data_IF_310648389665
#
_entry.id   IF_310648389665
#
_cell.length_a   1.000
_cell.length_b   1.000
_cell.length_c   1.000
_cell.angle_alpha   90.00
_cell.angle_beta   90.00
_cell.angle_gamma   90.00
#
_symmetry.space_group_name_H-M   'P 1'
#
loop_
_entity.id
_entity.type
_entity.pdbx_description
1 polymer ?
#
# COMPACT_ATOMS: atom_id res chain seq x y z
N UNK A 1 -19.94 -18.87 7.48
CA UNK A 1 -18.61 -19.60 7.41
C UNK A 1 -17.84 -19.02 6.68
N UNK A 2 -17.13 -18.36 6.54
CA UNK A 2 -16.20 -17.08 5.58
C UNK A 2 -15.92 -17.74 4.24
N UNK A 3 -17.40 -17.56 3.28
CA UNK A 3 -16.43 -17.43 1.78
C UNK A 3 -15.68 -16.52 1.53
N UNK A 4 -14.60 -16.92 1.44
CA UNK A 4 -13.60 -15.95 1.52
C UNK A 4 -12.92 -15.45 0.11
N UNK A 5 -13.67 -13.89 0.51
CA UNK A 5 -13.12 -12.83 -1.20
C UNK A 5 -11.64 -12.72 -1.19
N UNK A 6 -10.79 -13.31 -0.64
CA UNK A 6 -8.98 -13.39 -1.11
C UNK A 6 -8.21 -14.55 -1.59
N UNK A 7 -9.32 -14.77 -2.37
CA UNK A 7 -8.77 -16.42 -3.01
C UNK A 7 -8.04 -15.46 -4.35
N UNK A 8 -8.26 -14.39 -5.29
CA UNK A 8 -7.76 -13.97 -6.38
C UNK A 8 -6.47 -13.24 -6.07
N UNK A 9 -6.24 -11.99 -5.10
CA UNK A 9 -5.02 -11.50 -4.88
C UNK A 9 -3.86 -12.09 -3.95
N UNK A 10 -4.09 -13.10 -3.19
CA UNK A 10 -2.72 -13.80 -2.63
C UNK A 10 -2.67 -15.00 -4.18
N UNK A 11 -3.23 -15.77 -4.70
CA UNK A 11 -2.42 -16.12 -6.16
C UNK A 11 -1.93 -14.80 -7.25
N UNK A 12 -2.29 -14.15 -7.21
CA UNK A 12 -1.63 -13.09 -8.03
C UNK A 12 -0.24 -12.78 -7.56
N UNK A 13 -0.37 -12.60 -6.17
CA UNK A 13 0.65 -11.74 -5.40
C UNK A 13 2.21 -12.63 -5.34
N UNK A 14 1.71 -13.84 -5.23
CA UNK A 14 2.48 -15.05 -5.69
C UNK A 14 3.14 -15.31 -6.82
N UNK A 15 2.30 -15.40 -8.13
CA UNK A 15 3.05 -15.07 -9.19
C UNK A 15 3.91 -14.03 -9.46
N UNK A 16 3.71 -12.85 -8.83
CA UNK A 16 4.67 -11.51 -9.71
C UNK A 16 5.86 -11.85 -8.36
N UNK A 17 5.73 -12.42 -6.98
CA UNK A 17 6.90 -12.94 -6.20
C UNK A 17 8.30 -13.45 -7.30
N UNK A 18 7.39 -14.75 -8.06
CA UNK A 18 7.88 -15.38 -8.45
C UNK A 18 8.68 -15.30 -9.95
N UNK A 19 7.87 -14.27 -10.52
CA UNK A 19 8.58 -13.43 -11.81
C UNK A 19 9.53 -12.60 -11.28
N UNK A 20 9.52 -11.84 -10.56
CA UNK A 20 10.42 -10.83 -10.06
C UNK A 20 11.68 -11.99 -9.27
N UNK A 21 11.42 -12.89 -8.96
CA UNK A 21 12.91 -13.85 -8.42
C UNK A 21 13.55 -14.35 -9.51
N UNK A 22 12.76 -15.05 -10.65
CA UNK A 22 13.06 -15.45 -11.59
C UNK A 22 13.58 -13.66 -12.48
N UNK A 23 13.79 -13.18 -12.07
CA UNK A 23 14.66 -11.29 -12.54
C UNK A 23 13.51 -11.04 -14.29
N UNK A 24 12.20 -11.37 -14.44
CA UNK A 24 11.31 -10.98 -15.18
C UNK A 24 10.90 -10.20 -14.45
N UNK A 25 10.63 -9.14 -15.85
CA UNK A 25 9.71 -7.94 -15.09
C UNK A 25 8.29 -8.44 -15.02
N UNK A 26 7.64 -8.26 -13.86
CA UNK A 26 6.61 -8.54 -13.37
C UNK A 26 5.51 -7.30 -13.79
N UNK A 27 5.66 -6.26 -14.82
CA UNK A 27 4.94 -5.59 -15.20
C UNK A 27 3.51 -5.51 -14.94
N UNK A 28 3.11 -6.05 -16.04
CA UNK A 28 1.83 -6.65 -16.14
C UNK A 28 1.09 -6.98 -15.40
N UNK A 29 1.31 -8.22 -14.82
CA UNK A 29 0.75 -8.98 -13.23
C UNK A 29 0.71 -7.56 -12.51
N UNK A 30 1.75 -6.77 -12.17
CA UNK A 30 1.74 -5.84 -11.03
C UNK A 30 0.59 -4.85 -11.42
N UNK A 31 0.18 -4.47 -12.58
CA UNK A 31 -1.17 -3.67 -13.08
C UNK A 31 -2.17 -4.37 -12.81
N UNK A 32 -2.34 -5.56 -12.95
CA UNK A 32 -3.54 -6.46 -12.74
C UNK A 32 -4.12 -6.36 -11.26
N UNK A 33 -2.65 -7.03 -10.58
CA UNK A 33 -2.53 -6.92 -9.34
C UNK A 33 -2.77 -5.53 -7.94
N UNK A 34 -2.49 -4.13 -8.91
CA UNK A 34 -3.20 -3.22 -8.22
C UNK A 34 -4.15 -2.61 -8.74
N UNK A 35 -4.91 -3.53 -9.80
CA UNK A 35 -6.31 -3.23 -10.00
C UNK A 35 -7.99 -4.33 -9.67
N UNK A 36 -7.07 -5.11 -9.23
CA UNK A 36 -8.20 -6.37 -9.03
C UNK A 36 -7.79 -6.56 -7.18
N UNK A 37 -7.15 -6.18 -6.36
CA UNK A 37 -6.50 -6.05 -5.18
C UNK A 37 -6.84 -4.86 -4.57
N UNK A 38 -7.69 -4.60 -3.99
CA UNK A 38 -8.59 -3.74 -2.59
C UNK A 38 -8.26 -3.90 -1.71
N UNK A 39 -7.53 -4.45 -1.28
CA UNK A 39 -6.43 -4.62 -0.23
C UNK A 39 -6.10 -6.06 0.71
N UNK A 40 -5.18 -6.18 1.14
CA UNK A 40 -4.17 -7.59 1.54
C UNK A 40 -4.57 -7.54 2.88
N UNK A 41 -4.32 -8.45 3.78
CA UNK A 41 -4.24 -8.60 5.52
C UNK A 41 -2.79 -8.69 5.66
N UNK A 42 -2.37 -8.49 6.43
CA UNK A 42 -1.03 -9.31 7.12
C UNK A 42 -1.28 -10.48 7.37
N UNK A 43 -2.18 -11.46 7.74
CA UNK A 43 -2.07 -13.11 7.67
C UNK A 43 -1.74 -13.98 6.44
N UNK A 44 -2.33 -13.35 5.26
CA UNK A 44 -2.28 -13.51 3.73
C UNK A 44 -0.90 -13.48 3.18
N UNK A 45 -0.10 -12.51 3.87
CA UNK A 45 1.72 -12.34 3.57
C UNK A 45 2.25 -13.04 3.86
N UNK A 46 1.82 -13.15 4.84
CA UNK A 46 2.92 -14.25 6.13
C UNK A 46 2.28 -15.47 5.74
N UNK A 47 0.91 -15.76 5.34
CA UNK A 47 1.09 -17.13 4.86
C UNK A 47 2.01 -17.39 3.30
N UNK A 48 2.18 -16.37 2.77
CA UNK A 48 2.60 -16.37 1.19
C UNK A 48 4.07 -16.69 1.24
N UNK A 49 4.62 -15.73 2.28
CA UNK A 49 6.43 -16.02 2.80
C UNK A 49 6.66 -17.33 3.51
N UNK A 50 5.53 -17.60 3.92
CA UNK A 50 5.69 -18.69 4.44
C UNK A 50 5.65 -20.30 2.74
N UNK A 51 4.68 -20.24 2.10
CA UNK A 51 4.93 -20.88 1.21
C UNK A 51 5.74 -20.89 0.34
N UNK A 52 6.78 -19.44 -0.22
CA UNK A 52 7.79 -19.27 -0.52
C UNK A 52 8.86 -19.67 -0.51
N UNK A 53 9.12 -19.54 1.10
CA UNK A 53 10.63 -20.62 2.02
C UNK A 53 9.80 -21.98 1.84
N UNK A 54 8.98 -22.38 1.96
CA UNK A 54 8.75 -23.86 2.05
C UNK A 54 9.34 -24.07 0.25
N UNK A 55 9.09 -23.76 -0.80
CA UNK A 55 9.50 -23.50 -2.10
C UNK A 55 10.89 -23.33 -2.20
N UNK A 56 11.46 -23.00 -1.34
CA UNK A 56 12.96 -22.61 -1.41
C UNK A 56 13.13 -21.41 -2.23
N UNK A 57 12.19 -20.50 -2.83
CA UNK A 57 12.46 -19.29 -3.83
C UNK A 57 13.18 -17.99 -2.70
N UNK A 58 14.19 -17.35 -3.27
CA UNK A 58 14.78 -16.43 -2.38
C UNK A 58 14.71 -14.95 -2.67
N UNK A 59 13.01 -14.76 -2.08
CA UNK A 59 12.59 -13.49 -2.20
C UNK A 59 13.38 -12.34 -1.24
N UNK A 60 13.90 -12.73 -0.28
CA UNK A 60 14.65 -11.95 0.50
C UNK A 60 15.93 -11.52 0.14
N UNK A 61 16.06 -11.85 -1.00
CA UNK A 61 17.66 -11.41 -1.49
C UNK A 61 17.48 -10.25 -2.75
N UNK A 62 16.21 -10.17 -3.05
CA UNK A 62 15.96 -9.85 -5.03
C UNK A 62 15.86 -8.23 -4.10
N UNK A 63 15.80 -7.41 -4.67
CA UNK A 63 15.88 -5.42 -4.60
C UNK A 63 14.96 -5.42 -5.11
N UNK A 64 14.21 -6.24 -6.33
CA UNK A 64 12.81 -6.23 -7.12
C UNK A 64 11.92 -6.47 -6.57
N UNK A 65 12.22 -7.41 -5.23
CA UNK A 65 10.70 -7.87 -4.47
C UNK A 65 10.82 -6.85 -3.60
N UNK A 66 12.13 -6.51 -2.81
CA UNK A 66 11.82 -5.53 -1.63
C UNK A 66 11.43 -4.06 -2.63
N UNK A 67 11.61 -3.31 -3.58
CA UNK A 67 10.79 -2.24 -4.17
C UNK A 67 9.54 -2.63 -4.40
N UNK A 68 8.85 -4.20 -4.84
CA UNK A 68 7.96 -4.27 -4.54
C UNK A 68 6.87 -4.06 -4.07
N UNK A 69 7.65 -4.76 -2.41
CA UNK A 69 6.74 -4.72 -1.22
C UNK A 69 6.42 -3.60 -0.54
N UNK A 70 7.18 -2.15 -0.43
CA UNK A 70 7.61 -0.63 -0.30
C UNK A 70 6.92 -0.37 -0.67
N UNK A 71 6.38 -0.86 -2.34
CA UNK A 71 5.81 0.86 -2.90
C UNK A 71 4.32 -0.09 -3.21
N UNK A 72 4.20 -1.13 -3.49
CA UNK A 72 2.52 -1.46 -3.84
C UNK A 72 1.52 -2.43 -2.46
N UNK A 73 3.12 -3.69 -1.64
CA UNK A 73 1.99 -4.31 -0.56
C UNK A 73 1.94 -3.39 0.19
N UNK A 74 2.71 -2.59 0.34
CA UNK A 74 2.59 -1.90 1.95
C UNK A 74 1.47 -0.68 1.28
N UNK A 75 1.17 0.14 0.45
CA UNK A 75 -0.14 0.21 0.51
C UNK A 75 -1.28 -0.45 0.43
N UNK A 76 -1.40 -1.60 -0.14
CA UNK A 76 -2.51 -2.37 0.32
C UNK A 76 -2.64 -2.81 1.39
N UNK A 77 -1.72 -3.23 2.37
CA UNK A 77 -2.07 -3.40 3.63
C UNK A 77 -2.21 -2.07 4.88
N UNK A 78 -1.63 -0.82 4.80
CA UNK A 78 -2.25 0.55 4.93
C UNK A 78 -4.00 0.21 4.63
N UNK A 79 -4.28 0.42 3.28
CA UNK A 79 -5.79 0.52 2.73
C UNK A 79 -6.35 -0.77 3.94
N UNK A 80 -6.41 -1.87 4.15
CA UNK A 80 -6.42 -2.58 4.70
C UNK A 80 -7.24 -2.39 6.21
N UNK A 81 -5.96 -1.60 6.93
CA UNK A 81 -5.95 -1.12 8.18
C UNK A 81 -7.44 -0.35 8.28
N UNK A 82 -7.46 0.31 7.32
CA UNK A 82 -8.75 1.69 7.58
C UNK A 82 -9.86 0.87 6.99
N UNK A 83 -9.95 -0.05 6.02
CA UNK A 83 -11.43 -1.32 5.39
C UNK A 83 -12.12 -1.76 6.60
N UNK A 84 -11.03 -2.35 7.58
CA UNK A 84 -11.17 -3.27 8.45
C UNK A 84 -12.06 -2.75 9.75
N UNK A 85 -12.55 -1.01 9.24
CA UNK A 85 -13.52 -0.26 10.50
C UNK A 85 -14.73 -0.01 8.88
N UNK A 86 -16.05 -0.13 10.01
CA UNK A 86 -17.29 1.23 9.27
C UNK A 86 -17.13 1.98 9.11
N UNK A 87 -17.45 2.70 8.14
CA UNK A 87 -17.32 3.91 7.98
C UNK A 87 -17.96 4.82 8.65
N UNK A 88 -17.41 6.13 9.12
CA UNK A 88 -17.64 6.59 10.31
C UNK A 88 -17.52 6.24 12.02
N UNK A 89 -16.38 4.89 11.65
CA UNK A 89 -15.95 4.68 13.12
C UNK A 89 -14.62 5.50 13.37
N UNK A 90 -14.45 6.02 14.53
CA UNK A 90 -13.70 6.82 15.11
C UNK A 90 -12.15 6.83 14.56
N UNK A 91 -12.19 5.44 14.65
CA UNK A 91 -10.99 4.98 14.42
C UNK A 91 -10.42 5.18 13.10
N UNK A 92 -11.30 4.16 12.05
CA UNK A 92 -11.14 4.70 10.64
C UNK A 92 -10.95 6.30 10.56
N UNK A 93 -11.91 7.45 10.82
CA UNK A 93 -11.40 8.53 10.46
C UNK A 93 -9.80 8.90 11.04
N UNK A 94 -9.66 8.34 12.20
CA UNK A 94 -8.43 9.05 12.75
C UNK A 94 -7.54 8.46 11.78
N UNK A 95 -7.47 6.86 10.99
CA UNK A 95 -6.17 6.72 10.06
C UNK A 95 -6.72 7.18 8.79
N UNK A 96 -7.48 7.61 8.20
CA UNK A 96 -7.47 8.58 7.04
C UNK A 96 -7.13 10.09 6.79
N UNK A 97 -7.53 10.46 8.33
CA UNK A 97 -6.71 11.46 8.39
C UNK A 97 -5.12 11.84 8.34
N UNK A 98 -4.85 10.64 9.31
CA UNK A 98 -3.37 10.28 9.55
C UNK A 98 -2.87 10.10 8.06
N UNK A 99 -3.10 9.76 7.35
CA UNK A 99 -3.19 9.17 6.00
C UNK A 99 -2.47 10.45 4.98
N UNK A 100 -3.76 10.73 5.10
CA UNK A 100 -3.67 12.13 4.11
C UNK A 100 -3.15 13.49 5.05
N UNK A 101 -2.52 13.40 6.45
CA UNK A 101 -2.16 14.29 6.43
C UNK A 101 -0.31 13.89 6.09
N UNK A 102 0.27 12.48 5.99
CA UNK A 102 1.61 11.91 5.50
C UNK A 102 1.18 12.38 3.92
N UNK A 103 0.40 11.69 3.42
CA UNK A 103 0.32 12.67 2.20
C UNK A 103 0.37 14.27 1.62
N UNK A 104 0.24 14.69 2.28
CA UNK A 104 0.18 16.21 1.96
C UNK A 104 1.50 16.62 2.76
N UNK A 105 2.24 16.04 3.60
CA UNK A 105 3.44 16.01 3.73
C UNK A 105 4.76 15.58 2.69
N UNK A 106 4.53 14.78 2.51
CA UNK A 106 4.78 14.60 0.69
C UNK A 106 4.86 15.28 -0.43
N UNK A 107 3.62 15.77 -0.56
CA UNK A 107 3.61 16.96 -1.52
C UNK A 107 4.47 18.09 -1.56
N UNK A 108 4.46 18.44 0.29
CA UNK A 108 4.75 20.01 0.53
C UNK A 108 6.71 19.54 0.21
N UNK A 109 7.34 18.57 0.91
CA UNK A 109 8.45 18.32 1.03
C UNK A 109 9.02 17.94 -0.72
N UNK A 110 8.15 17.70 -1.35
CA UNK A 110 8.36 18.63 -3.23
C UNK A 110 8.56 19.19 -3.53
N UNK A 111 8.22 20.27 -3.33
CA UNK A 111 7.67 21.80 -3.37
C UNK A 111 9.21 22.42 -3.09
N UNK A 112 9.58 23.07 -3.92
CA UNK A 112 10.65 24.50 -3.04
C UNK A 112 9.74 25.47 -3.13
N UNK A 113 9.61 25.73 -1.63
CA UNK A 113 8.81 27.17 -1.64
C UNK A 113 9.27 28.45 -2.30
N UNK A 114 11.13 28.47 -2.51
CA UNK A 114 11.24 29.56 -2.93
C UNK A 114 11.19 29.83 -4.64
N UNK A 115 10.35 28.75 -5.35
CA UNK A 115 10.16 28.25 -6.56
C UNK A 115 8.64 28.53 -6.96
N UNK A 116 7.60 28.03 -6.17
CA UNK A 116 6.32 27.68 -6.27
C UNK A 116 5.53 27.83 -5.00
N UNK A 117 5.67 29.54 -4.49
CA UNK A 117 5.02 29.98 -2.93
C UNK A 117 3.28 29.76 -2.89
N UNK A 118 3.02 29.88 -4.23
CA UNK A 118 1.49 29.55 -4.52
C UNK A 118 0.87 28.00 -4.04
N UNK A 119 1.47 27.02 -4.35
CA UNK A 119 1.56 25.99 -4.15
C UNK A 119 1.84 25.69 -2.78
N UNK A 120 2.82 25.74 -2.39
CA UNK A 120 3.37 25.66 -0.85
C UNK A 120 1.80 26.47 -0.38
N UNK A 121 2.01 27.62 -0.21
CA UNK A 121 0.42 28.06 0.32
C UNK A 121 -0.88 27.20 0.56
N UNK A 122 -1.31 26.74 -0.51
CA UNK A 122 -2.24 26.01 -0.88
C UNK A 122 -2.43 24.63 0.01
N UNK A 123 -1.35 23.70 -0.11
CA UNK A 123 -0.76 22.68 0.49
C UNK A 123 -0.98 23.19 2.57
N UNK A 124 -0.14 24.11 2.31
CA UNK A 124 -0.14 24.45 3.66
C UNK A 124 -1.69 24.74 4.80
N UNK A 125 -1.86 25.60 3.82
CA UNK A 125 -3.71 25.59 4.50
C UNK A 125 -4.61 24.09 4.37
N UNK A 126 -4.44 23.44 3.62
CA UNK A 126 -5.20 22.28 3.38
C UNK A 126 -4.63 21.27 4.54
N UNK A 127 -3.36 21.59 4.67
CA UNK A 127 -3.04 20.37 6.07
C UNK A 127 -3.91 21.21 6.87
N UNK A 128 -3.47 22.65 7.44
CA UNK A 128 -4.46 23.46 9.01
C UNK A 128 -5.96 22.85 8.69
N UNK A 129 -6.27 21.98 7.64
CA UNK A 129 -7.99 21.77 7.60
C UNK A 129 -8.08 20.54 8.28
N UNK A 130 -7.09 19.48 8.58
CA UNK A 130 -7.61 18.03 8.80
C UNK A 130 -7.50 18.12 10.21
N UNK A 131 -7.76 18.84 11.01
CA UNK A 131 -7.33 18.47 12.21
C UNK A 131 -9.07 18.43 13.03
N UNK A 132 -10.38 19.29 12.26
CA UNK A 132 -11.18 19.65 12.78
C UNK A 132 -12.68 18.96 12.86
N UNK A 133 -12.79 17.70 13.03
CA UNK A 133 -13.44 16.37 13.17
C UNK A 133 -13.53 15.92 14.69
N UNK A 134 -13.17 16.58 15.57
CA UNK A 134 -13.42 16.46 17.02
C UNK A 134 -14.28 16.89 17.80
#
# INVERSE_FOLDING_TARGET
>A
MSEFLGGTGCSCLESIFKALCAGESATDLMAEFEQGCESLSGDEIEALFHKLQQEGVPFNSNPDVAEFYHTVVTEKLSAHQILQYAPGHPVRVYLQENQLIRELFAKINRIDPQQDLDAFTALFEQIGTVEKHY
#
